data_IF_929687130656
#
_entry.id   IF_929687130656
#
_cell.length_a   1.000
_cell.length_b   1.000
_cell.length_c   1.000
_cell.angle_alpha   90.00
_cell.angle_beta   90.00
_cell.angle_gamma   90.00
#
_symmetry.space_group_name_H-M   'P 1'
#
loop_
_entity.id
_entity.type
_entity.pdbx_description
1 polymer ?
#
# COMPACT_ATOMS: atom_id res chain seq x y z
N UNK A 1 7.98 -23.07 5.26
CA UNK A 1 8.51 -22.82 4.90
C UNK A 1 7.71 -21.58 4.46
N UNK A 2 7.94 -20.29 4.89
CA UNK A 2 7.66 -18.81 4.58
C UNK A 2 8.66 -17.92 3.57
N UNK A 3 7.81 -17.66 2.85
CA UNK A 3 8.42 -17.07 1.91
C UNK A 3 9.17 -15.70 2.48
N UNK A 4 10.28 -15.43 2.81
CA UNK A 4 10.52 -14.45 3.45
C UNK A 4 10.70 -13.02 2.10
N UNK A 5 9.44 -12.09 2.46
CA UNK A 5 9.22 -11.29 1.66
C UNK A 5 10.51 -10.13 2.17
N UNK A 6 11.33 -10.32 1.92
CA UNK A 6 12.40 -9.45 1.68
C UNK A 6 12.48 -8.15 0.47
N UNK A 7 11.38 -7.49 1.23
CA UNK A 7 11.44 -6.30 -0.07
C UNK A 7 13.00 -5.56 0.04
N UNK A 8 13.47 -5.55 -1.08
CA UNK A 8 15.00 -4.99 -1.71
C UNK A 8 14.61 -4.01 -2.83
N UNK A 9 15.70 -2.72 -1.93
CA UNK A 9 15.95 -1.94 -3.12
C UNK A 9 15.49 -0.93 -4.55
N UNK A 10 14.01 -1.71 -5.01
CA UNK A 10 13.13 -0.76 -5.64
C UNK A 10 11.60 -0.90 -5.08
N UNK A 11 11.88 -0.35 -3.71
CA UNK A 11 10.70 -1.01 -3.42
C UNK A 11 9.19 -1.06 -3.20
N UNK A 12 8.30 -2.02 -4.07
CA UNK A 12 7.18 -2.27 -4.50
C UNK A 12 6.51 -2.25 -3.16
N UNK A 13 5.42 -1.43 -2.87
CA UNK A 13 4.77 -1.61 -1.92
C UNK A 13 3.40 -2.29 -2.15
N UNK A 14 2.89 -3.80 -1.80
CA UNK A 14 1.82 -4.25 -1.79
C UNK A 14 0.80 -3.98 -0.79
N UNK A 15 -0.07 -3.01 -0.86
CA UNK A 15 -1.02 -2.17 -0.20
C UNK A 15 -3.18 -2.59 -0.48
N UNK A 16 -3.34 -2.67 0.58
CA UNK A 16 -4.51 -2.83 0.42
C UNK A 16 -5.51 -1.92 0.31
N UNK A 17 -6.50 -1.68 -0.80
CA UNK A 17 -7.47 -0.62 -0.78
C UNK A 17 -8.57 -0.30 0.28
N UNK A 18 -8.90 -0.05 0.90
CA UNK A 18 -10.04 0.30 1.86
C UNK A 18 -10.74 1.81 1.33
N UNK A 19 -10.54 2.59 0.89
CA UNK A 19 -11.59 3.63 0.40
C UNK A 19 -11.31 4.17 -0.84
N UNK A 20 -11.74 5.32 -1.56
CA UNK A 20 -11.98 5.38 -2.89
C UNK A 20 -12.36 6.95 -2.43
N UNK A 21 -12.40 8.41 -3.67
CA UNK A 21 -12.81 9.48 -3.85
C UNK A 21 -12.93 9.71 -5.19
N UNK A 22 -14.49 10.34 -5.41
CA UNK A 22 -14.49 10.57 -6.61
C UNK A 22 -13.62 11.62 -7.15
N UNK A 23 -13.25 11.39 -8.46
CA UNK A 23 -12.62 12.64 -9.10
C UNK A 23 -13.24 13.52 -9.47
N UNK A 24 -12.55 14.85 -9.23
CA UNK A 24 -12.92 16.09 -9.33
C UNK A 24 -12.78 17.47 -10.55
N UNK A 25 -11.83 16.92 -11.51
CA UNK A 25 -11.47 17.32 -12.51
C UNK A 25 -12.88 16.77 -13.64
N UNK A 26 -12.94 17.41 -14.26
CA UNK A 26 -13.90 17.16 -15.65
C UNK A 26 -14.16 15.92 -16.39
N UNK A 27 -12.72 15.54 -16.70
CA UNK A 27 -12.49 14.18 -17.19
C UNK A 27 -12.89 13.05 -16.29
N UNK A 28 -12.67 13.01 -14.97
CA UNK A 28 -13.23 12.23 -13.89
C UNK A 28 -14.61 12.28 -12.95
N UNK A 29 -14.72 13.05 -13.12
CA UNK A 29 -15.99 13.57 -13.19
C UNK A 29 -17.33 12.29 -12.49
N UNK A 30 -17.87 11.88 -11.24
CA UNK A 30 -18.35 10.66 -11.26
C UNK A 30 -17.54 9.42 -10.75
N UNK A 31 -16.59 9.40 -11.88
CA UNK A 31 -15.79 8.20 -11.46
C UNK A 31 -14.83 8.27 -10.21
N UNK A 32 -14.68 6.74 -9.13
CA UNK A 32 -14.10 6.31 -8.42
C UNK A 32 -12.60 6.61 -9.28
N UNK A 33 -11.22 7.87 -8.75
CA UNK A 33 -10.11 7.91 -9.00
C UNK A 33 -9.20 8.01 -8.43
N UNK A 34 -9.71 8.06 -6.92
CA UNK A 34 -7.92 8.17 -5.77
C UNK A 34 -8.46 6.69 -4.85
N UNK A 35 -7.21 6.14 -4.46
CA UNK A 35 -7.31 4.94 -3.62
C UNK A 35 -6.76 5.14 -2.47
N UNK A 36 -7.83 4.96 -1.13
CA UNK A 36 -7.11 5.01 0.06
C UNK A 36 -6.33 3.76 0.08
N UNK A 37 -5.26 3.95 0.61
CA UNK A 37 -4.95 2.36 0.75
C UNK A 37 -4.19 2.19 2.29
N UNK A 38 -4.11 0.80 2.95
CA UNK A 38 -3.80 0.48 4.27
C UNK A 38 -2.76 -0.43 4.24
N UNK A 39 -2.25 -0.37 5.85
CA UNK A 39 -1.24 -1.53 5.98
C UNK A 39 -2.29 -2.62 7.37
N UNK A 40 -1.85 -3.56 7.58
CA UNK A 40 -2.62 -4.31 8.15
C UNK A 40 -2.18 -4.56 9.54
N UNK A 41 -2.30 -4.52 10.66
CA UNK A 41 -2.15 -4.80 12.00
C UNK A 41 -3.07 -6.42 12.51
N UNK A 42 -2.10 -6.98 12.84
CA UNK A 42 -2.89 -8.41 13.51
C UNK A 42 -3.59 -8.02 14.73
N UNK A 43 -4.56 -8.33 15.19
CA UNK A 43 -4.73 -8.46 16.96
C UNK A 43 -4.41 -9.12 18.06
N UNK A 44 -4.10 -8.95 19.11
CA UNK A 44 -3.50 -10.07 20.11
C UNK A 44 -4.55 -10.97 20.32
N UNK A 45 -5.73 -10.85 20.57
CA UNK A 45 -6.70 -11.40 20.83
C UNK A 45 -7.48 -12.18 19.64
N UNK A 46 -7.16 -12.00 18.44
CA UNK A 46 -7.38 -13.02 16.83
C UNK A 46 -7.23 -13.86 17.63
N UNK A 47 -8.45 -15.02 17.68
CA UNK A 47 -8.63 -16.29 17.79
C UNK A 47 -7.98 -16.92 16.69
N UNK A 48 -6.81 -17.63 16.60
CA UNK A 48 -6.32 -18.64 15.59
C UNK A 48 -7.41 -19.64 15.01
N UNK A 49 -8.43 -19.01 14.18
CA UNK A 49 -9.10 -19.95 13.97
C UNK A 49 -8.72 -21.32 13.05
N UNK A 50 -8.88 -22.25 12.93
CA UNK A 50 -8.67 -23.79 12.12
C UNK A 50 -8.94 -23.20 10.61
N UNK A 51 -9.76 -22.39 10.72
CA UNK A 51 -10.11 -21.89 9.24
C UNK A 51 -8.82 -21.63 8.12
N UNK A 52 -9.34 -21.95 6.82
CA UNK A 52 -8.06 -21.84 5.81
C UNK A 52 -7.89 -20.04 5.25
N UNK A 53 -8.71 -19.57 5.95
CA UNK A 53 -8.58 -18.50 5.55
C UNK A 53 -8.60 -17.29 6.91
N UNK A 54 -8.22 -16.29 7.18
CA UNK A 54 -8.31 -15.38 8.19
C UNK A 54 -9.80 -14.51 8.09
N UNK A 55 -10.12 -13.96 9.51
CA UNK A 55 -11.01 -12.93 9.26
C UNK A 55 -11.15 -11.62 9.21
N UNK A 56 -11.78 -11.02 8.52
CA UNK A 56 -11.49 -9.54 8.16
C UNK A 56 -11.26 -8.67 9.93
N UNK A 57 -11.72 -9.39 10.33
CA UNK A 57 -11.89 -8.89 12.31
C UNK A 57 -10.54 -9.15 12.98
N UNK A 58 -10.09 -9.96 12.25
CA UNK A 58 -8.49 -10.08 13.06
C UNK A 58 -7.15 -9.32 12.98
N UNK A 59 -7.67 -7.91 11.75
CA UNK A 59 -6.87 -7.12 11.74
C UNK A 59 -7.39 -6.02 12.19
N UNK A 60 -6.79 -4.91 12.31
CA UNK A 60 -6.70 -3.09 12.24
C UNK A 60 -6.18 -2.89 10.82
N UNK A 61 -6.77 -2.06 10.03
CA UNK A 61 -5.98 -1.51 8.47
C UNK A 61 -5.87 0.11 8.81
N UNK A 62 -4.93 0.12 9.36
CA UNK A 62 -4.17 1.81 9.59
C UNK A 62 -3.87 1.96 8.03
N UNK A 63 -4.71 3.26 7.73
CA UNK A 63 -4.53 4.24 6.61
C UNK A 63 -3.11 4.44 6.33
N UNK A 64 -2.57 4.87 5.48
CA UNK A 64 -1.47 5.66 5.15
C UNK A 64 -1.00 6.13 4.00
N UNK A 65 -1.78 5.91 3.08
CA UNK A 65 -1.07 6.71 1.17
C UNK A 65 -2.98 6.81 0.68
N UNK A 66 -3.02 7.86 -0.71
CA UNK A 66 -3.63 8.45 -1.48
C UNK A 66 -3.03 8.11 -2.86
N UNK A 67 -3.43 7.54 -3.58
CA UNK A 67 -3.00 7.12 -4.97
C UNK A 67 -3.81 7.35 -5.97
N UNK A 68 -3.78 8.62 -7.14
CA UNK A 68 -4.42 9.08 -7.98
C UNK A 68 -3.95 8.92 -9.40
N UNK A 69 -2.88 8.19 -9.53
CA UNK A 69 -1.77 7.73 -10.73
C UNK A 69 -0.97 6.79 -10.66
N UNK A 70 -0.68 6.46 -11.66
CA UNK A 70 -0.15 4.69 -12.42
C UNK A 70 -0.95 3.44 -13.44
N UNK A 71 -2.66 3.98 -13.02
CA UNK A 71 -3.02 2.99 -13.85
C UNK A 71 -3.48 3.87 -15.36
N UNK A 72 -3.78 3.06 -16.24
CA UNK A 72 -4.71 3.62 -17.53
C UNK A 72 -6.33 3.86 -17.04
N UNK A 73 -6.69 4.41 -18.26
CA UNK A 73 -8.09 4.78 -18.49
C UNK A 73 -9.11 3.78 -18.53
N UNK A 74 -8.49 2.21 -18.93
CA UNK A 74 -8.98 1.47 -19.30
C UNK A 74 -9.11 0.42 -17.89
N UNK A 75 -7.84 0.55 -17.62
CA UNK A 75 -7.66 -0.66 -15.87
C UNK A 75 -8.89 0.35 -14.75
N UNK A 76 -8.76 1.77 -15.04
CA UNK A 76 -9.86 2.94 -14.25
C UNK A 76 -11.28 1.91 -14.37
N UNK A 77 -11.22 2.01 -15.47
CA UNK A 77 -12.65 1.45 -15.86
C UNK A 77 -13.21 -0.08 -14.99
N UNK A 78 -12.23 -0.52 -15.69
CA UNK A 78 -11.92 -2.40 -15.32
C UNK A 78 -12.74 -2.57 -14.27
N UNK A 79 -11.48 -1.69 -13.44
CA UNK A 79 -11.64 -1.41 -11.48
C UNK A 79 -13.17 -1.04 -10.94
N UNK A 80 -13.41 -0.04 -11.16
CA UNK A 80 -15.24 0.63 -11.12
C UNK A 80 -16.09 -0.37 -11.16
N UNK A 81 -16.30 -0.86 -12.54
CA UNK A 81 -17.09 -2.12 -13.21
C UNK A 81 -17.01 -3.35 -12.07
N UNK A 82 -15.89 -3.69 -11.57
CA UNK A 82 -15.59 -4.76 -10.66
C UNK A 82 -16.05 -4.11 -9.33
N UNK A 83 -15.99 -3.83 -8.99
CA UNK A 83 -16.07 -3.40 -7.64
C UNK A 83 -17.05 -2.64 -7.32
N UNK A 84 -18.16 -1.75 -8.30
CA UNK A 84 -19.27 -1.09 -8.77
C UNK A 84 -20.40 -1.49 -7.42
N UNK A 85 -20.05 -2.75 -6.98
CA UNK A 85 -21.77 -3.23 -5.97
C UNK A 85 -21.16 -3.11 -4.46
N UNK A 86 -19.67 -3.18 -4.16
CA UNK A 86 -18.72 -3.35 -2.95
C UNK A 86 -18.73 -2.48 -2.12
N UNK A 87 -18.72 -1.29 -2.80
CA UNK A 87 -18.58 0.65 -2.50
C UNK A 87 -19.97 0.85 -1.15
N UNK A 88 -19.86 1.25 -0.22
CA UNK A 88 -19.97 2.15 0.91
C UNK A 88 -20.01 3.00 1.32
N UNK A 89 -20.84 4.38 1.19
CA UNK A 89 -20.75 5.55 1.65
C UNK A 89 -20.13 5.40 2.61
N UNK A 90 -18.97 6.58 3.00
CA UNK A 90 -18.13 7.09 4.30
C UNK A 90 -19.24 7.80 5.10
N UNK A 91 -19.53 7.26 5.95
CA UNK A 91 -19.90 8.25 7.38
C UNK A 91 -19.77 7.17 8.46
N UNK A 92 -20.49 8.70 9.55
CA UNK A 92 -19.90 7.94 11.08
C UNK A 92 -20.77 6.79 11.41
N UNK A 93 -21.63 6.25 10.70
CA UNK A 93 -22.56 5.46 11.02
C UNK A 93 -21.81 4.07 10.11
N UNK A 94 -21.45 4.32 9.20
CA UNK A 94 -21.13 3.27 8.02
C UNK A 94 -19.90 3.21 8.06
N UNK A 95 -18.77 3.58 8.77
CA UNK A 95 -17.54 3.34 8.46
C UNK A 95 -17.01 2.07 9.90
N UNK A 96 -16.43 1.44 9.21
CA UNK A 96 -16.17 0.04 10.21
C UNK A 96 -14.92 0.80 11.18
N UNK A 97 -15.37 0.04 12.18
CA UNK A 97 -14.44 -0.18 13.06
C UNK A 97 -12.96 -0.74 13.26
N UNK A 98 -12.94 -1.12 12.24
CA UNK A 98 -11.44 -1.88 12.03
C UNK A 98 -10.92 -1.01 10.83
N UNK A 99 -10.86 -0.25 10.52
CA UNK A 99 -10.52 0.28 9.00
C UNK A 99 -10.29 1.75 9.43
N UNK A 100 -8.82 2.04 10.47
CA UNK A 100 -8.86 3.50 11.34
C UNK A 100 -8.42 4.53 9.96
N UNK A 101 -9.31 5.50 10.12
CA UNK A 101 -8.44 6.90 9.65
C UNK A 101 -8.40 7.66 10.66
N UNK A 102 -7.37 8.92 10.37
CA UNK A 102 -7.41 10.24 10.99
C UNK A 102 -7.89 11.51 10.59
N UNK A 103 -7.32 12.10 9.77
CA UNK A 103 -8.06 13.56 9.05
C UNK A 103 -8.20 13.19 7.36
N UNK A 104 -7.66 12.25 6.73
CA UNK A 104 -8.12 11.93 5.38
C UNK A 104 -9.03 10.75 5.06
N UNK A 105 -9.98 11.36 4.88
CA UNK A 105 -11.23 10.01 4.99
C UNK A 105 -11.94 9.93 3.65
N UNK A 106 -12.36 8.75 2.90
CA UNK A 106 -12.77 8.36 1.76
C UNK A 106 -13.96 9.12 1.58
N UNK A 107 -14.81 9.52 0.45
CA UNK A 107 -16.07 9.35 -0.04
C UNK A 107 -17.00 8.08 0.25
N UNK A 108 -16.33 6.53 -0.15
CA UNK A 108 -16.03 5.15 -0.17
C UNK A 108 -15.38 4.62 0.77
N UNK A 109 -15.90 3.71 1.03
CA UNK A 109 -15.58 2.04 1.59
C UNK A 109 -15.85 1.10 1.09
N UNK A 110 -14.72 0.00 0.97
CA UNK A 110 -15.32 -1.39 0.48
C UNK A 110 -14.64 -2.71 1.89
N UNK A 111 -15.18 -3.13 1.85
CA UNK A 111 -15.03 -4.77 2.25
C UNK A 111 -13.56 -5.15 2.86
N UNK A 112 -12.53 -5.16 3.65
CA UNK A 112 -10.95 -5.74 3.17
C UNK A 112 -11.19 -6.91 2.15
N UNK A 113 -12.22 -8.04 2.96
CA UNK A 113 -12.18 -9.21 1.87
C UNK A 113 -12.95 -9.25 0.64
N UNK A 114 -13.61 -8.27 0.49
CA UNK A 114 -13.91 -7.83 -0.84
C UNK A 114 -13.13 -6.87 -2.09
N UNK A 115 -11.93 -6.34 -1.51
CA UNK A 115 -11.41 -5.05 -1.99
C UNK A 115 -10.00 -6.06 -2.82
N UNK A 116 -9.58 -5.15 -3.13
CA UNK A 116 -7.99 -5.85 -3.83
C UNK A 116 -6.69 -4.98 -3.47
N UNK A 117 -5.18 -5.76 -3.87
CA UNK A 117 -4.25 -5.45 -3.62
C UNK A 117 -3.66 -4.88 -4.59
N UNK A 118 -2.83 -3.50 -4.22
CA UNK A 118 -2.00 -2.63 -5.62
C UNK A 118 -0.74 -2.47 -5.11
N UNK A 119 0.07 -2.85 -6.14
CA UNK A 119 1.41 -2.41 -5.86
C UNK A 119 1.71 -1.37 -6.19
N UNK A 120 2.65 -0.48 -5.79
CA UNK A 120 2.93 0.87 -5.14
C UNK A 120 3.86 1.11 -5.68
N UNK A 121 4.64 1.95 -6.34
CA UNK A 121 5.94 2.65 -5.80
C UNK A 121 5.49 4.27 -5.84
N UNK A 122 7.25 4.35 -4.74
CA UNK A 122 6.91 5.64 -4.48
C UNK A 122 8.49 5.92 -4.11
N UNK A 123 8.37 7.81 -4.00
CA UNK A 123 10.46 8.17 -3.72
C UNK A 123 10.60 7.66 -2.19
N UNK A 124 9.43 8.11 -1.37
CA UNK A 124 10.00 8.08 0.17
C UNK A 124 8.96 8.16 0.77
N UNK A 125 9.11 7.61 2.21
CA UNK A 125 8.46 8.24 3.42
C UNK A 125 8.46 9.41 4.08
N UNK A 126 7.25 10.41 4.42
CA UNK A 126 6.80 11.42 4.79
C UNK A 126 6.11 11.26 6.24
N UNK A 127 6.68 11.78 6.87
CA UNK A 127 5.71 12.22 8.53
C UNK A 127 4.34 12.94 8.07
N UNK A 128 3.51 12.37 8.43
CA UNK A 128 2.04 12.80 8.47
C UNK A 128 1.14 12.32 9.28
N UNK A 129 0.57 13.40 9.72
CA UNK A 129 -0.82 13.27 10.53
C UNK A 129 -1.88 13.14 9.81
N UNK A 130 -2.20 12.90 8.38
CA UNK A 130 -3.26 13.15 8.05
C UNK A 130 -3.62 11.37 7.84
N UNK A 131 -2.60 10.34 7.87
CA UNK A 131 -3.19 9.11 8.16
C UNK A 131 -2.88 8.27 9.38
N UNK A 132 -3.61 7.26 9.32
CA UNK A 132 -3.14 6.49 11.07
C UNK A 132 -1.92 5.79 11.13
N UNK A 133 -1.15 5.51 9.95
CA UNK A 133 0.20 5.10 10.45
C UNK A 133 1.22 6.36 10.99
N UNK A 134 0.97 7.70 10.94
CA UNK A 134 1.89 8.56 11.10
C UNK A 134 2.49 9.14 10.23
N UNK A 135 2.68 8.22 8.93
CA UNK A 135 3.69 8.78 8.12
C UNK A 135 2.62 8.41 6.40
N UNK A 136 3.05 9.17 4.92
CA UNK A 136 2.37 8.78 3.79
C UNK A 136 3.72 8.59 2.92
N UNK A 137 3.19 8.30 1.57
CA UNK A 137 4.42 7.94 0.49
C UNK A 137 4.74 9.23 -0.38
N UNK A 138 5.69 9.66 -0.62
CA UNK A 138 5.93 10.75 -1.53
C UNK A 138 5.67 10.27 -3.16
N UNK A 139 4.93 10.96 -3.60
CA UNK A 139 5.00 10.81 -5.34
C UNK A 139 4.50 8.71 -5.41
N UNK A 140 3.70 8.70 -4.52
CA UNK A 140 2.80 7.37 -5.11
C UNK A 140 2.34 7.16 -6.42
N UNK A 141 2.44 5.96 -6.98
CA UNK A 141 2.05 5.35 -8.31
C UNK A 141 1.81 3.94 -8.43
N UNK A 142 0.73 3.91 -8.38
CA UNK A 142 -0.08 2.66 -8.88
C UNK A 142 0.83 2.14 -9.69
N UNK A 143 1.43 0.29 -9.40
CA UNK A 143 2.61 -0.47 -10.47
C UNK A 143 1.08 -1.18 -11.28
N UNK A 144 0.45 -2.09 -10.68
CA UNK A 144 -0.44 -3.19 -10.67
C UNK A 144 -1.23 -2.88 -9.75
N UNK A 145 -2.65 -3.74 -10.33
CA UNK A 145 -3.81 -4.36 -9.27
C UNK A 145 -3.41 -5.75 -9.42
N UNK A 146 -2.85 -6.48 -8.12
CA UNK A 146 -2.38 -7.74 -7.50
C UNK A 146 -3.65 -8.52 -7.40
N UNK A 147 -4.29 -9.12 -8.49
CA UNK A 147 -5.40 -9.80 -8.69
C UNK A 147 -4.98 -11.28 -7.80
N UNK A 148 -3.38 -11.44 -7.99
CA UNK A 148 -2.76 -12.80 -7.71
C UNK A 148 -2.79 -12.94 -6.16
N UNK A 149 -3.15 -11.98 -5.24
CA UNK A 149 -2.74 -11.88 -4.41
C UNK A 149 -4.47 -12.06 -3.51
N UNK A 150 -4.29 -12.55 -2.01
CA UNK A 150 -5.43 -12.65 -1.33
C UNK A 150 -5.58 -11.28 -0.49
N UNK A 151 -5.93 -10.52 -0.37
CA UNK A 151 -6.48 -9.50 0.42
C UNK A 151 -5.57 -9.20 1.64
N UNK A 152 -5.31 -10.52 2.57
CA UNK A 152 -4.37 -10.45 3.33
C UNK A 152 -3.33 -10.66 3.87
N UNK A 153 -2.55 -10.61 1.95
CA UNK A 153 -1.08 -11.09 1.67
C UNK A 153 -0.89 -9.47 1.91
N UNK A 154 -1.43 -8.53 2.16
CA UNK A 154 -0.79 -7.21 2.05
C UNK A 154 0.22 -6.72 3.06
N UNK A 155 0.70 -5.63 2.94
CA UNK A 155 1.73 -4.92 4.08
C UNK A 155 1.55 -4.75 5.08
N UNK A 156 2.21 -5.25 6.23
CA UNK A 156 2.06 -5.75 7.11
C UNK A 156 2.19 -3.72 7.75
N UNK A 157 1.99 -3.38 9.37
CA UNK A 157 2.38 -2.19 9.98
C UNK A 157 4.16 -1.90 9.90
N UNK A 158 4.35 -3.38 10.89
CA UNK A 158 5.93 -3.42 11.20
C UNK A 158 6.58 -3.60 10.16
N UNK A 159 6.00 -4.05 8.50
CA UNK A 159 6.95 -4.59 7.49
C UNK A 159 6.97 -2.50 7.11
N UNK A 160 6.05 -2.00 6.90
CA UNK A 160 6.69 -0.45 6.33
C UNK A 160 7.70 0.42 7.44
N UNK A 161 7.49 -0.19 9.02
CA UNK A 161 8.47 0.74 9.69
C UNK A 161 9.63 0.14 9.22
N UNK A 162 9.98 -1.11 8.97
CA UNK A 162 11.14 -1.69 9.11
C UNK A 162 12.06 -1.19 7.26
N UNK A 163 10.53 -1.02 6.70
CA UNK A 163 11.20 -0.53 4.94
C UNK A 163 11.44 1.32 5.76
N UNK A 164 10.51 1.93 5.81
CA UNK A 164 11.25 3.00 6.40
C UNK A 164 12.62 3.43 7.49
N UNK A 165 12.68 2.27 7.96
CA UNK A 165 14.05 2.43 9.22
C UNK A 165 15.15 2.34 8.41
N UNK A 166 15.48 0.69 7.46
CA UNK A 166 16.03 0.81 6.98
C UNK A 166 16.90 1.56 5.32
N UNK A 167 15.88 2.37 5.08
CA UNK A 167 16.55 3.04 3.79
C UNK A 167 16.28 5.09 4.33
N UNK A 168 16.57 5.22 5.84
CA UNK A 168 16.50 6.10 6.57
C UNK A 168 15.43 7.33 5.51
N UNK A 169 14.39 6.58 5.13
CA UNK A 169 13.01 7.08 5.21
C UNK A 169 12.90 7.31 3.32
N UNK A 170 13.70 6.69 2.39
CA UNK A 170 14.16 6.70 1.25
C UNK A 170 13.64 4.99 0.27
N UNK A 171 13.60 5.30 -0.78
CA UNK A 171 12.86 3.57 -1.43
C UNK A 171 13.88 3.00 -2.87
N UNK A 172 14.03 4.46 -2.94
CA UNK A 172 15.53 4.04 -3.85
C UNK A 172 16.65 3.18 -2.96
N UNK A 173 17.14 2.60 -2.94
CA UNK A 173 18.37 2.30 -2.51
C UNK A 173 19.31 2.68 -3.03
N UNK A 174 20.65 2.82 -2.59
CA UNK A 174 22.06 4.02 -2.71
C UNK A 174 22.66 2.94 -3.25
N UNK A 175 22.29 2.65 -4.57
CA UNK A 175 23.41 1.98 -5.43
C UNK A 175 24.29 3.32 -6.16
N UNK A 176 25.28 3.61 -5.68
CA UNK A 176 26.72 4.33 -6.17
C UNK A 176 27.76 4.30 -5.28
N UNK A 177 28.14 3.06 -4.74
CA UNK A 177 29.47 3.50 -3.92
C UNK A 177 30.34 1.83 -3.99
N UNK A 178 30.11 1.22 -4.95
CA UNK A 178 31.25 0.31 -4.82
C UNK A 178 31.37 -0.30 -6.51
N UNK A 179 31.81 0.66 -7.13
CA UNK A 179 32.46 0.25 -8.96
C UNK A 179 33.42 1.71 -9.01
N UNK A 180 34.39 1.14 -9.03
CA UNK A 180 35.43 2.01 -8.90
C UNK A 180 36.38 2.13 -7.75
N UNK A 181 37.07 0.85 -7.46
CA UNK A 181 38.29 0.85 -6.43
C UNK A 181 38.90 -0.81 -6.37
N UNK A 182 38.67 -0.92 -7.74
CA UNK A 182 39.85 -2.10 -7.95
C UNK A 182 40.20 -1.95 -9.38
N UNK A 183 41.32 -1.42 -9.31
CA UNK A 183 42.55 -0.85 -10.09
C UNK A 183 43.62 -1.38 -9.13
N UNK A 184 44.20 -2.94 -9.94
CA UNK A 184 45.80 -3.23 -9.03
C UNK A 184 46.56 -2.44 -9.43
N UNK A 185 47.18 -2.50 -8.35
CA UNK A 185 48.48 -2.82 -7.64
C UNK A 185 48.73 -4.28 -8.56
N UNK A 186 49.65 -4.58 -9.15
CA UNK A 186 50.85 -5.16 -9.53
C UNK A 186 51.38 -5.57 -10.80
N UNK A 187 52.78 -5.01 -11.33
CA UNK A 187 53.89 -6.14 -12.21
C UNK A 187 55.20 -4.83 -12.23
N UNK A 188 55.59 -4.33 -11.34
CA UNK A 188 57.25 -5.44 -11.22
C UNK A 188 57.21 -6.30 -12.86
N UNK A 189 58.23 -6.10 -13.79
CA UNK A 189 58.87 -6.58 -13.94
C UNK A 189 59.84 -5.83 -15.12
N UNK A 190 61.21 -5.30 -14.84
CA UNK A 190 62.19 -4.75 -15.79
C UNK A 190 63.30 -3.89 -15.08
#
# INVERSE_FOLDING_TARGET
IKPDYTIGLNDEIDCLIVGDYFGRDRLRAGILSHFLCCAVVKQEDATTSTQCKPDVHDYLYYTFCKIGSGYTHKELLDFNNRFANKWKPWTKKTAPSYILCTHEKPDVCIEPSDSCIVQVKATEFMASDKYKCGFTLRFPRLEKFREDKAWYECVTYQELIDLRERNAGKLASRFMEHELNDDFDLNDDG
#
